data_IF_675998554805
#
_entry.id   IF_675998554805
#
_cell.length_a   1.000
_cell.length_b   1.000
_cell.length_c   1.000
_cell.angle_alpha   90.00
_cell.angle_beta   90.00
_cell.angle_gamma   90.00
#
_symmetry.space_group_name_H-M   'P 1'
#
loop_
_entity.id
_entity.type
_entity.pdbx_description
1 polymer ?
#
# COMPACT_ATOMS: atom_id res chain seq x y z
N UNK A 1 7.18 5.31 -5.08
CA UNK A 1 6.75 5.47 -3.77
C UNK A 1 7.28 6.69 -3.22
N UNK A 2 6.51 7.35 -2.96
CA UNK A 2 6.21 8.80 -2.13
C UNK A 2 5.47 9.37 -1.02
N UNK A 3 5.91 10.11 -0.09
CA UNK A 3 5.32 10.92 0.87
C UNK A 3 3.96 11.64 0.46
N UNK A 4 2.72 10.85 0.49
CA UNK A 4 1.79 11.69 0.36
C UNK A 4 1.16 11.28 1.32
N UNK A 5 -0.62 12.09 1.91
CA UNK A 5 -1.66 11.58 2.46
C UNK A 5 -1.58 11.60 3.74
N UNK A 6 -1.67 10.26 4.77
CA UNK A 6 -1.79 9.72 5.80
C UNK A 6 -1.02 9.89 6.15
N UNK A 7 0.72 9.68 5.58
CA UNK A 7 1.86 9.76 5.94
C UNK A 7 2.64 11.16 6.05
N UNK A 8 2.29 12.49 5.25
CA UNK A 8 2.33 13.17 5.30
C UNK A 8 1.44 13.62 6.56
N UNK A 9 0.34 13.27 7.10
CA UNK A 9 -0.48 13.81 7.77
C UNK A 9 0.38 13.84 9.53
N UNK A 10 0.88 12.70 9.34
CA UNK A 10 1.29 12.53 10.11
C UNK A 10 2.93 12.62 11.15
N UNK A 11 3.52 12.93 9.92
CA UNK A 11 5.22 13.15 9.71
C UNK A 11 5.44 14.23 8.60
N UNK A 12 4.59 15.26 8.91
CA UNK A 12 5.23 16.35 7.87
C UNK A 12 5.76 17.30 8.38
N UNK A 13 6.10 17.30 9.53
CA UNK A 13 7.30 17.98 10.28
C UNK A 13 9.09 17.49 9.45
N UNK A 14 8.86 15.74 9.38
CA UNK A 14 10.21 15.35 9.15
C UNK A 14 10.12 14.96 7.75
N UNK A 15 8.89 14.85 6.49
CA UNK A 15 8.80 14.65 5.62
C UNK A 15 7.97 15.96 4.18
N UNK A 16 8.75 15.81 3.74
CA UNK A 16 7.93 16.42 2.41
C UNK A 16 7.25 16.08 1.27
N UNK A 17 6.07 16.73 0.46
CA UNK A 17 5.36 16.05 -0.28
C UNK A 17 5.85 15.67 -1.24
N UNK A 18 5.77 14.24 -1.78
CA UNK A 18 6.03 13.30 -3.23
C UNK A 18 8.04 13.18 -2.45
N UNK A 19 8.26 13.41 -1.43
CA UNK A 19 10.00 13.04 -1.06
C UNK A 19 9.75 11.31 -1.28
N UNK A 20 10.60 10.89 -1.95
CA UNK A 20 10.86 9.41 -2.00
C UNK A 20 10.80 8.72 -1.03
N UNK A 21 10.69 7.35 -0.99
CA UNK A 21 10.48 6.66 0.28
C UNK A 21 10.33 5.11 -0.44
N UNK A 22 11.65 4.00 0.42
CA UNK A 22 11.94 3.23 -0.09
C UNK A 22 11.16 1.70 0.48
N UNK A 23 9.90 2.05 -0.47
CA UNK A 23 8.70 0.86 -0.44
C UNK A 23 8.62 0.66 1.19
N UNK A 24 8.31 1.46 2.21
CA UNK A 24 7.77 1.89 3.58
C UNK A 24 6.53 1.35 3.55
N UNK A 25 6.41 0.06 4.35
CA UNK A 25 5.30 -0.80 4.49
C UNK A 25 4.84 -0.27 5.88
N UNK A 26 3.62 0.27 6.05
CA UNK A 26 2.62 0.56 7.31
C UNK A 26 1.53 -0.54 7.28
N UNK A 27 1.09 -1.02 8.57
CA UNK A 27 -0.21 -1.94 8.38
C UNK A 27 -1.26 -1.12 9.25
N UNK A 28 -2.17 -1.35 8.67
CA UNK A 28 -3.63 -0.64 9.78
C UNK A 28 -4.41 -1.68 9.99
N UNK A 29 -5.36 -1.43 10.78
CA UNK A 29 -6.24 -2.76 11.52
C UNK A 29 -7.57 -1.95 10.80
N UNK A 30 -8.56 -2.46 10.47
CA UNK A 30 -9.50 -2.37 10.55
C UNK A 30 -10.57 -2.30 11.77
N UNK A 31 -10.70 -0.97 11.89
CA UNK A 31 -11.41 -0.92 13.51
C UNK A 31 -11.82 0.92 13.18
N UNK A 32 -12.99 0.85 12.61
CA UNK A 32 -13.99 1.95 12.09
C UNK A 32 -14.06 3.47 13.65
N UNK A 33 -14.16 2.81 15.16
CA UNK A 33 -13.98 3.38 16.20
C UNK A 33 -12.92 4.36 15.95
N UNK A 34 -12.39 3.82 15.58
CA UNK A 34 -10.84 3.90 15.95
C UNK A 34 -9.79 5.11 14.60
N UNK A 35 -10.88 4.91 13.66
CA UNK A 35 -9.67 5.32 12.19
C UNK A 35 -8.89 4.99 11.73
N UNK A 36 -9.35 3.11 11.96
CA UNK A 36 -8.60 2.22 11.06
C UNK A 36 -7.21 3.05 11.25
N UNK A 37 -6.21 2.94 12.91
CA UNK A 37 -4.91 3.16 13.50
C UNK A 37 -4.14 2.33 12.83
N UNK A 38 -2.63 3.01 12.64
CA UNK A 38 -1.21 1.97 12.04
C UNK A 38 -0.66 1.41 13.40
N UNK A 39 -0.65 0.24 12.71
CA UNK A 39 0.37 -0.64 14.16
C UNK A 39 1.91 -1.09 13.90
N UNK A 40 2.13 -1.29 14.85
CA UNK A 40 3.39 -1.67 14.81
C UNK A 40 3.57 -3.20 14.65
N UNK A 41 4.74 -3.89 14.20
CA UNK A 41 4.88 -5.43 14.05
C UNK A 41 5.03 -5.67 15.84
N UNK A 42 5.54 -4.82 16.33
CA UNK A 42 5.54 -5.19 17.83
C UNK A 42 3.93 -5.32 18.48
N UNK A 43 3.25 -4.43 18.12
CA UNK A 43 1.89 -4.89 18.66
C UNK A 43 1.18 -5.70 18.08
N UNK A 44 0.93 -6.00 16.96
CA UNK A 44 1.01 -7.09 15.85
C UNK A 44 0.82 -8.78 16.28
N UNK A 45 1.92 -8.39 16.81
CA UNK A 45 2.68 -9.78 17.76
C UNK A 45 2.39 -9.98 19.41
N UNK A 46 2.30 -9.02 20.17
CA UNK A 46 1.81 -8.79 20.50
C UNK A 46 0.25 -9.22 21.43
N UNK A 47 -0.38 -8.40 20.78
CA UNK A 47 -1.78 -8.71 20.40
C UNK A 47 -2.70 -10.65 19.80
N UNK A 48 -1.51 -11.18 19.14
CA UNK A 48 -1.73 -12.30 18.73
C UNK A 48 -2.57 -12.19 17.35
N UNK A 49 -2.46 -10.84 16.75
CA UNK A 49 -3.06 -10.66 15.28
C UNK A 49 -2.01 -11.23 14.36
N UNK A 50 -0.72 -11.19 14.20
CA UNK A 50 0.51 -11.42 13.29
C UNK A 50 1.56 -11.56 14.28
N UNK A 51 2.37 -13.08 13.76
CA UNK A 51 3.46 -13.17 14.64
C UNK A 51 4.41 -12.11 13.69
N UNK A 52 5.62 -11.90 14.80
CA UNK A 52 6.72 -11.65 13.45
C UNK A 52 7.49 -11.88 12.25
N UNK A 53 7.25 -13.18 12.32
CA UNK A 53 7.33 -14.43 10.91
C UNK A 53 6.63 -13.99 9.65
N UNK A 54 5.08 -13.89 10.44
CA UNK A 54 4.35 -13.21 9.13
C UNK A 54 3.87 -12.17 9.08
N UNK A 55 4.34 -10.97 9.91
CA UNK A 55 4.47 -9.76 9.08
C UNK A 55 5.84 -9.67 8.65
N UNK A 56 7.04 -10.40 8.74
CA UNK A 56 7.83 -10.14 7.51
C UNK A 56 7.67 -11.20 6.23
N UNK A 57 6.63 -12.26 5.79
CA UNK A 57 5.86 -12.72 4.53
C UNK A 57 5.14 -11.21 4.42
N UNK A 58 3.90 -10.55 5.27
CA UNK A 58 2.97 -9.90 4.45
C UNK A 58 4.31 -8.91 4.13
N UNK A 59 5.41 -8.42 4.97
CA UNK A 59 5.81 -6.89 4.23
C UNK A 59 6.59 -7.31 2.56
N UNK A 60 7.44 -8.73 2.68
CA UNK A 60 8.01 -9.09 1.73
C UNK A 60 7.21 -9.26 0.34
N UNK A 61 5.51 -9.95 0.51
CA UNK A 61 4.55 -10.07 -0.50
C UNK A 61 4.02 -8.61 -0.88
N UNK A 62 3.94 -7.79 0.12
CA UNK A 62 3.55 -5.95 -0.48
C UNK A 62 4.70 -5.53 -1.01
N UNK A 63 6.06 -5.78 -0.62
CA UNK A 63 6.88 -4.93 -1.22
C UNK A 63 7.09 -5.60 -2.98
N UNK A 64 7.23 -6.82 -2.87
CA UNK A 64 6.91 -7.32 -4.72
C UNK A 64 5.81 -7.07 -5.14
N UNK A 65 4.69 -7.39 -4.34
CA UNK A 65 3.55 -6.75 -5.35
C UNK A 65 3.34 -5.12 -6.04
N UNK A 66 3.39 -4.51 -4.93
CA UNK A 66 3.89 -2.58 -5.26
C UNK A 66 4.70 -2.83 -6.52
N UNK A 67 6.10 -3.20 -6.50
CA UNK A 67 6.76 -3.47 -6.89
C UNK A 67 6.14 -3.53 -8.57
N UNK A 68 5.68 -4.67 -8.55
CA UNK A 68 5.45 -5.19 -10.55
C UNK A 68 4.34 -4.41 -10.53
N UNK A 69 3.61 -3.85 -9.58
CA UNK A 69 2.30 -3.20 -10.17
C UNK A 69 3.12 -1.62 -10.53
N UNK A 70 4.22 -1.17 -9.66
CA UNK A 70 5.30 0.41 -10.44
C UNK A 70 5.57 0.03 -11.53
N UNK A 71 6.60 -1.16 -11.73
CA UNK A 71 7.04 -1.92 -13.23
C UNK A 71 5.84 -1.62 -14.14
N UNK A 72 4.43 -2.23 -14.44
CA UNK A 72 3.85 -2.25 -15.17
C UNK A 72 3.13 -0.65 -15.53
N UNK A 73 3.14 0.45 -14.24
CA UNK A 73 2.48 1.70 -14.47
C UNK A 73 3.65 2.11 -15.17
N UNK A 74 5.04 2.47 -14.93
CA UNK A 74 5.92 2.77 -15.60
C UNK A 74 6.08 2.46 -16.81
N UNK A 75 5.92 1.34 -17.47
CA UNK A 75 5.85 1.77 -18.97
C UNK A 75 4.75 1.98 -19.98
N UNK A 76 4.14 2.87 -19.13
CA UNK A 76 3.19 3.72 -19.64
C UNK A 76 3.68 5.25 -19.30
N UNK A 77 4.76 5.21 -18.56
CA UNK A 77 4.72 6.90 -17.86
C UNK A 77 4.40 7.09 -16.85
N UNK A 78 3.87 6.31 -15.85
CA UNK A 78 3.29 6.39 -14.94
C UNK A 78 3.83 6.01 -13.77
N UNK A 79 3.94 7.12 -12.55
CA UNK A 79 4.57 6.72 -11.29
C UNK A 79 3.71 6.20 -10.43
N UNK A 80 3.87 5.33 -10.10
CA UNK A 80 3.25 4.77 -8.60
C UNK A 80 3.67 5.54 -7.44
N UNK A 81 3.24 6.92 -6.74
CA UNK A 81 3.13 7.15 -5.19
C UNK A 81 2.74 6.38 -4.28
N UNK A 82 1.63 5.24 -4.08
CA UNK A 82 1.78 4.55 -3.19
C UNK A 82 0.59 3.92 -3.82
N UNK A 83 0.06 2.53 -2.75
CA UNK A 83 -0.56 1.44 -2.82
C UNK A 83 -1.27 1.15 -1.79
N UNK A 84 -2.46 0.45 -1.56
CA UNK A 84 -2.77 -0.18 -0.59
C UNK A 84 -3.39 -2.20 -0.57
N UNK A 85 -3.31 -2.55 0.16
CA UNK A 85 -3.50 -4.06 0.19
C UNK A 85 -4.39 -4.47 0.80
N UNK A 86 -5.28 -5.20 1.13
CA UNK A 86 -6.08 -5.83 2.01
C UNK A 86 -5.32 -7.31 1.94
N UNK A 87 -5.12 -8.21 3.55
CA UNK A 87 -4.58 -9.19 3.26
C UNK A 87 -5.66 -10.08 3.97
N UNK A 88 -6.27 -11.34 3.99
CA UNK A 88 -6.98 -11.90 5.10
C UNK A 88 -6.06 -13.08 5.30
N UNK A 89 -6.43 -13.80 6.34
CA UNK A 89 -6.63 -15.46 6.29
C UNK A 89 -7.01 -16.42 6.15
N UNK A 90 -6.35 -17.98 5.41
CA UNK A 90 -7.30 -18.42 5.55
C UNK A 90 -7.71 -19.07 6.56
N UNK A 91 -9.01 -19.92 6.32
CA UNK A 91 -9.59 -20.61 7.51
C UNK A 91 -8.84 -21.82 7.95
N UNK A 92 -8.29 -22.76 7.07
CA UNK A 92 -8.36 -23.86 7.13
C UNK A 92 -6.47 -23.94 7.39
N UNK A 93 -5.95 -23.28 6.22
CA UNK A 93 -4.60 -23.44 6.65
C UNK A 93 -4.11 -22.16 7.51
N UNK A 94 -4.48 -21.64 8.29
CA UNK A 94 -3.91 -19.92 8.73
C UNK A 94 -3.25 -18.98 7.81
N UNK A 95 -2.85 -19.68 6.35
CA UNK A 95 -2.16 -18.63 5.66
C UNK A 95 -2.32 -17.22 5.92
N UNK A 96 -1.43 -16.71 5.59
CA UNK A 96 -1.70 -15.15 4.99
C UNK A 96 -2.12 -15.20 3.39
N UNK A 97 -2.92 -14.43 2.92
CA UNK A 97 -3.44 -14.07 1.74
C UNK A 97 -3.87 -12.93 1.06
N UNK A 98 -3.20 -12.41 -0.01
CA UNK A 98 -3.63 -11.30 -0.44
C UNK A 98 -5.39 -11.63 -0.96
N UNK A 99 -6.41 -10.69 -0.49
CA UNK A 99 -7.60 -10.94 -0.88
C UNK A 99 -8.23 -9.48 -1.43
N UNK A 100 -6.99 -8.57 -2.00
CA UNK A 100 -7.91 -7.39 -2.55
C UNK A 100 -7.59 -7.25 -4.30
N UNK A 101 -8.49 -6.37 -4.62
CA UNK A 101 -8.22 -6.24 -6.13
C UNK A 101 -7.21 -5.37 -6.33
N UNK A 102 -6.55 -5.25 -7.36
CA UNK A 102 -5.57 -4.33 -7.57
C UNK A 102 -6.29 -3.46 -8.47
N UNK A 103 -6.29 -2.01 -8.59
CA UNK A 103 -7.38 -1.01 -8.70
C UNK A 103 -7.17 0.07 -9.11
N UNK A 104 -7.35 1.21 -9.85
CA UNK A 104 -7.10 2.18 -9.88
C UNK A 104 -7.63 2.80 -8.36
N UNK A 105 -8.63 2.91 -7.90
CA UNK A 105 -9.36 3.06 -6.42
C UNK A 105 -8.09 2.67 -5.17
N UNK A 106 -7.12 2.02 -5.15
CA UNK A 106 -6.52 1.72 -4.10
C UNK A 106 -4.99 1.74 -4.04
N UNK A 107 -4.54 3.11 -5.41
CA UNK A 107 -3.76 3.71 -4.95
C UNK A 107 -3.61 4.96 -5.61
N UNK A 108 -2.29 5.49 -5.76
CA UNK A 108 -2.60 6.85 -6.13
C UNK A 108 -0.87 6.98 -7.21
N UNK A 109 -1.52 6.98 -8.00
CA UNK A 109 -0.79 7.13 -9.26
C UNK A 109 -0.56 8.33 -10.09
N UNK A 110 0.47 9.03 -10.58
CA UNK A 110 0.97 10.50 -11.03
C UNK A 110 1.65 10.22 -12.64
N UNK A 111 0.99 11.52 -13.64
CA UNK A 111 1.95 11.26 -14.70
C UNK A 111 2.30 12.62 -14.97
N UNK A 112 3.72 13.20 -15.22
CA UNK A 112 4.45 14.61 -15.41
C UNK A 112 3.85 14.88 -14.35
N UNK A 113 3.89 14.64 -13.39
CA UNK A 113 4.22 15.50 -11.82
C UNK A 113 1.87 15.82 -11.36
N UNK A 114 1.47 15.75 -11.85
CA UNK A 114 0.04 15.66 -11.79
C UNK A 114 -0.44 14.34 -11.79
N UNK A 115 -1.69 14.27 -10.55
CA UNK A 115 -2.76 13.17 -9.67
C UNK A 115 -3.38 12.58 -11.36
N UNK A 116 -3.37 11.46 -11.37
CA UNK A 116 -4.40 10.79 -12.19
C UNK A 116 -5.34 9.92 -11.34
N UNK A 117 -6.76 10.50 -11.70
CA UNK A 117 -7.73 10.03 -11.16
C UNK A 117 -8.00 8.41 -11.70
N UNK A 118 -8.88 7.63 -10.43
CA UNK A 118 -8.76 6.22 -10.32
C UNK A 118 -9.27 5.71 -12.14
N UNK A 119 -10.62 6.05 -12.51
CA UNK A 119 -10.96 6.32 -13.43
C UNK A 119 -10.66 6.06 -14.65
N UNK A 120 -9.53 7.41 -14.85
CA UNK A 120 -8.74 7.87 -15.55
C UNK A 120 -7.63 6.70 -15.83
N UNK A 121 -7.11 6.32 -14.71
CA UNK A 121 -5.68 5.43 -14.71
C UNK A 121 -6.43 4.31 -15.65
N UNK A 122 -7.40 3.62 -14.93
CA UNK A 122 -7.85 2.24 -15.64
C UNK A 122 -8.28 2.36 -17.09
N UNK A 123 -8.20 3.85 -17.29
CA UNK A 123 -8.57 3.96 -18.99
C UNK A 123 -7.13 3.80 -19.76
N UNK A 124 -6.11 4.50 -19.13
CA UNK A 124 -5.11 4.37 -19.95
C UNK A 124 -4.61 2.90 -19.61
N UNK A 125 -4.41 2.35 -18.67
CA UNK A 125 -4.09 1.05 -18.59
C UNK A 125 -4.52 0.02 -19.54
N UNK A 126 -5.98 0.72 -20.04
CA UNK A 126 -6.51 -0.46 -20.92
C UNK A 126 -6.53 -0.36 -22.55
N UNK A 127 -6.03 1.38 -22.47
CA UNK A 127 -6.18 1.65 -24.02
C UNK A 127 -4.17 1.92 -24.33
N UNK A 128 -3.81 0.03 -24.21
CA UNK A 128 -2.14 0.25 -25.07
C UNK A 128 -2.09 -0.92 -25.60
#
# INVERSE_FOLDING_TARGET
FRAVGSFLRRYGLYATEGQPLDAFVEVTIKDDEREDPPISEDALDMLGILSKAEYKVLKELTQKIAGIVKEELAKKGIELYDIKFEFGRDKETNEIMLIDEISGGNMRAYKNGEYIEPLELEKLILEG
#
